data_IF_435501055907
#
_entry.id   IF_435501055907
#
_cell.length_a   1.000
_cell.length_b   1.000
_cell.length_c   1.000
_cell.angle_alpha   90.00
_cell.angle_beta   90.00
_cell.angle_gamma   90.00
#
_symmetry.space_group_name_H-M   'P 1'
#
loop_
_entity.id
_entity.type
_entity.pdbx_description
1 polymer ?
#
# COMPACT_ATOMS: atom_id res chain seq x y z
N UNK A 1 -13.34 -11.66 0.53
CA UNK A 1 -13.90 -9.80 0.31
C UNK A 1 -13.64 -9.55 -0.98
N UNK A 2 -15.09 -9.12 -1.34
CA UNK A 2 -14.55 -8.26 -2.60
C UNK A 2 -14.05 -6.80 -2.74
N UNK A 3 -13.29 -6.26 -3.38
CA UNK A 3 -12.77 -5.00 -3.20
C UNK A 3 -13.24 -4.38 -4.79
N UNK A 4 -12.89 -2.99 -4.76
CA UNK A 4 -12.80 -2.44 -5.75
C UNK A 4 -11.57 -1.30 -5.39
N UNK A 5 -11.10 -0.62 -6.20
CA UNK A 5 -9.44 0.48 -6.21
C UNK A 5 -10.01 1.37 -7.37
N UNK A 6 -10.09 2.59 -6.85
CA UNK A 6 -10.57 3.68 -6.99
C UNK A 6 -9.35 4.59 -7.14
N UNK A 7 -8.63 5.31 -8.09
CA UNK A 7 -6.96 5.55 -8.24
C UNK A 7 -6.94 6.98 -8.86
N UNK A 8 -6.00 7.21 -8.77
CA UNK A 8 -5.24 8.25 -9.39
C UNK A 8 -3.92 8.21 -9.63
N UNK A 9 -2.99 8.56 -10.58
CA UNK A 9 -1.09 8.75 -10.48
C UNK A 9 -1.17 6.91 -10.90
N UNK A 10 0.14 7.16 -10.36
CA UNK A 10 1.47 5.50 -10.90
C UNK A 10 1.10 4.64 -9.54
N UNK A 11 0.90 5.22 -8.10
CA UNK A 11 0.47 4.71 -7.14
C UNK A 11 -0.06 3.47 -6.85
N UNK A 12 -1.35 3.87 -7.12
CA UNK A 12 -2.26 3.12 -8.00
C UNK A 12 -2.56 1.74 -8.49
N UNK A 13 -1.76 2.20 -9.63
CA UNK A 13 -1.20 1.37 -11.03
C UNK A 13 -0.20 0.57 -9.84
N UNK A 14 0.79 0.70 -9.13
CA UNK A 14 1.51 -0.29 -8.54
C UNK A 14 1.00 -1.15 -7.26
N UNK A 15 -0.03 -0.46 -6.69
CA UNK A 15 -0.55 -1.60 -6.04
C UNK A 15 -1.56 -2.59 -7.10
N UNK A 16 -2.55 -1.99 -7.69
CA UNK A 16 -3.19 -2.98 -8.23
C UNK A 16 -2.33 -4.20 -9.30
N UNK A 17 -1.30 -3.62 -9.72
CA UNK A 17 0.09 -4.57 -10.00
C UNK A 17 0.07 -5.26 -9.10
N UNK A 18 0.87 -5.10 -8.02
CA UNK A 18 0.79 -6.16 -7.07
C UNK A 18 -0.11 -7.13 -6.22
N UNK A 19 -1.21 -6.46 -6.23
CA UNK A 19 -2.50 -7.75 -5.56
C UNK A 19 -2.60 -8.21 -6.58
N UNK A 20 -2.81 -8.15 -8.28
CA UNK A 20 -2.92 -8.98 -8.98
C UNK A 20 -2.16 -9.98 -9.47
N UNK A 21 -0.74 -9.24 -9.30
CA UNK A 21 0.32 -10.32 -9.17
C UNK A 21 0.49 -10.57 -10.67
N UNK A 22 0.49 -10.09 -11.66
CA UNK A 22 0.41 -9.97 -13.08
C UNK A 22 1.91 -10.06 -13.45
N UNK A 23 2.51 -10.94 -14.29
CA UNK A 23 3.91 -11.13 -14.38
C UNK A 23 4.86 -10.10 -15.21
N UNK A 24 4.27 -9.27 -15.48
CA UNK A 24 4.97 -7.89 -16.05
C UNK A 24 5.06 -6.43 -14.95
N UNK A 25 4.73 -7.04 -13.77
CA UNK A 25 4.47 -5.85 -12.85
C UNK A 25 5.77 -5.47 -12.38
N UNK A 26 6.39 -6.28 -11.95
CA UNK A 26 7.68 -5.68 -11.15
C UNK A 26 8.94 -6.26 -12.27
N UNK A 27 9.46 -4.91 -12.30
CA UNK A 27 10.56 -5.14 -13.30
C UNK A 27 12.11 -4.83 -12.43
N UNK A 28 12.05 -4.86 -10.94
CA UNK A 28 13.57 -4.31 -10.55
C UNK A 28 14.70 -4.51 -10.84
N UNK A 29 14.15 -6.46 -10.91
CA UNK A 29 15.84 -6.85 -11.05
C UNK A 29 15.75 -7.01 -13.01
N UNK A 30 14.78 -6.82 -13.90
CA UNK A 30 15.27 -6.54 -15.12
C UNK A 30 15.16 -8.05 -15.48
N UNK A 31 16.54 -8.17 -16.61
CA UNK A 31 17.04 -9.55 -16.85
C UNK A 31 17.65 -10.36 -15.81
N UNK A 32 17.55 -10.21 -14.49
CA UNK A 32 18.17 -11.07 -12.98
C UNK A 32 16.95 -11.65 -12.39
N UNK A 33 15.76 -11.30 -13.57
CA UNK A 33 14.21 -12.04 -12.39
C UNK A 33 14.49 -13.33 -12.12
N UNK A 34 13.63 -13.56 -11.11
CA UNK A 34 13.73 -15.04 -10.51
C UNK A 34 12.29 -15.34 -10.21
N UNK A 35 11.41 -14.82 -10.75
CA UNK A 35 10.15 -14.41 -10.81
C UNK A 35 9.70 -15.09 -9.35
N UNK A 36 10.26 -14.12 -8.22
CA UNK A 36 9.71 -14.54 -6.73
C UNK A 36 8.33 -14.59 -6.33
N UNK A 37 7.61 -13.93 -7.02
CA UNK A 37 5.98 -13.81 -6.58
C UNK A 37 5.57 -14.96 -7.24
N UNK A 38 6.06 -14.91 -8.19
CA UNK A 38 5.27 -16.44 -9.30
C UNK A 38 4.48 -17.62 -8.25
N UNK A 39 3.12 -17.34 -8.86
CA UNK A 39 2.65 -18.44 -8.14
C UNK A 39 2.15 -18.64 -6.54
N UNK A 40 2.29 -17.46 -5.67
CA UNK A 40 3.21 -16.80 -4.59
C UNK A 40 1.35 -16.64 -4.11
N UNK A 41 0.51 -15.71 -4.86
CA UNK A 41 -0.87 -15.22 -4.20
C UNK A 41 -1.16 -14.67 -5.49
N UNK A 42 -2.40 -14.14 -5.90
CA UNK A 42 -2.58 -13.01 -6.71
C UNK A 42 -4.63 -12.76 -6.22
N UNK A 43 -4.73 -11.97 -6.26
CA UNK A 43 -6.13 -11.26 -5.83
C UNK A 43 -7.15 -10.88 -6.72
N UNK A 44 -6.62 -11.38 -8.29
CA UNK A 44 -7.98 -11.45 -9.01
C UNK A 44 -9.03 -11.42 -9.24
N UNK A 45 -9.75 -12.15 -8.64
CA UNK A 45 -11.06 -12.73 -8.63
C UNK A 45 -11.75 -11.93 -7.44
N UNK A 46 -11.16 -11.54 -6.42
CA UNK A 46 -11.47 -10.57 -5.43
C UNK A 46 -11.69 -9.24 -5.61
N UNK A 47 -11.04 -8.67 -6.61
CA UNK A 47 -11.23 -7.12 -7.32
C UNK A 47 -11.97 -7.42 -8.42
N UNK A 48 -13.40 -6.17 -8.00
CA UNK A 48 -14.55 -6.50 -8.93
C UNK A 48 -14.37 -5.07 -10.02
N UNK A 49 -13.99 -4.07 -9.71
CA UNK A 49 -13.28 -3.08 -10.40
C UNK A 49 -12.12 -2.36 -10.52
N UNK A 50 -11.64 -1.42 -11.11
CA UNK A 50 -10.74 -0.61 -11.04
C UNK A 50 -10.77 0.75 -11.98
N UNK A 51 -11.03 1.73 -10.83
CA UNK A 51 -11.56 3.00 -11.58
C UNK A 51 -10.63 3.92 -11.33
N UNK A 52 -9.99 4.60 -12.46
CA UNK A 52 -8.77 5.51 -12.72
C UNK A 52 -9.69 6.38 -12.95
N UNK A 53 -9.02 7.72 -12.19
CA UNK A 53 -9.65 9.46 -11.98
C UNK A 53 -8.51 9.80 -12.80
N UNK A 54 -9.02 11.27 -13.42
CA UNK A 54 -8.03 12.32 -13.64
C UNK A 54 -7.13 12.41 -12.25
N UNK A 55 -6.08 12.50 -12.64
CA UNK A 55 -4.80 13.48 -11.67
C UNK A 55 -5.24 14.91 -10.67
N UNK A 56 -5.29 14.77 -9.41
CA UNK A 56 -5.71 16.10 -8.48
C UNK A 56 -5.05 17.53 -8.98
N UNK A 57 -3.67 17.03 -10.09
CA UNK A 57 -2.51 18.23 -10.61
C UNK A 57 -3.77 18.33 -12.10
N UNK A 58 -4.39 17.86 -12.54
CA UNK A 58 -5.40 18.01 -13.44
C UNK A 58 -6.63 18.85 -13.22
N UNK A 59 -7.51 18.55 -12.28
CA UNK A 59 -8.62 19.52 -11.31
C UNK A 59 -8.75 20.39 -11.10
N UNK A 60 -9.96 21.77 -11.78
CA UNK A 60 -9.23 22.75 -10.47
C UNK A 60 -9.27 22.59 -8.80
N UNK A 61 -8.70 23.39 -8.20
CA UNK A 61 -8.58 23.80 -7.16
C UNK A 61 -9.94 23.19 -5.94
N UNK A 62 -10.86 23.90 -6.37
CA UNK A 62 -12.28 23.62 -6.04
C UNK A 62 -13.64 22.54 -6.97
N UNK A 63 -13.58 22.09 -7.24
CA UNK A 63 -14.93 21.31 -8.14
C UNK A 63 -16.00 21.66 -7.98
N UNK A 64 -16.85 22.86 -8.62
CA UNK A 64 -18.08 23.85 -8.47
C UNK A 64 -18.94 22.86 -8.58
N UNK A 65 -18.47 22.28 -9.65
CA UNK A 65 -19.67 21.68 -10.73
C UNK A 65 -19.92 19.62 -9.57
N UNK A 66 -21.00 19.08 -9.70
CA UNK A 66 -20.98 17.97 -9.33
C UNK A 66 -20.07 16.77 -9.24
N UNK A 67 -19.04 16.32 -8.30
CA UNK A 67 -18.23 15.46 -8.29
C UNK A 67 -18.78 13.96 -9.45
N UNK A 68 -19.83 14.01 -9.70
CA UNK A 68 -20.80 13.06 -10.92
C UNK A 68 -19.68 12.71 -12.54
N UNK A 69 -19.54 13.94 -12.35
CA UNK A 69 -18.72 14.22 -13.82
C UNK A 69 -17.37 13.60 -13.92
N UNK A 70 -16.43 13.38 -13.12
CA UNK A 70 -15.41 12.88 -12.60
C UNK A 70 -15.37 11.05 -12.05
N UNK A 71 -16.62 11.04 -11.66
CA UNK A 71 -17.01 9.96 -11.08
C UNK A 71 -17.63 8.74 -11.95
N UNK A 72 -17.49 7.19 -11.50
CA UNK A 72 -18.42 6.31 -12.77
C UNK A 72 -19.82 6.50 -12.47
N UNK A 73 -20.85 6.39 -13.30
CA UNK A 73 -22.08 6.49 -13.12
C UNK A 73 -22.58 4.96 -11.70
N UNK A 74 -21.67 4.37 -11.59
CA UNK A 74 -21.83 3.17 -10.57
C UNK A 74 -21.01 2.14 -10.52
N UNK A 75 -21.14 1.54 -9.43
CA UNK A 75 -20.17 1.11 -8.28
C UNK A 75 -20.83 0.11 -8.50
N UNK A 76 -19.76 -1.60 -9.35
CA UNK A 76 -20.18 -3.00 -8.24
C UNK A 76 -20.51 -2.80 -6.90
N UNK A 77 -21.16 -4.09 -6.70
CA UNK A 77 -21.08 -4.41 -5.05
C UNK A 77 -20.37 -5.13 -4.86
N UNK A 78 -19.60 -4.46 -3.30
CA UNK A 78 -17.85 -4.77 -2.94
C UNK A 78 -18.17 -4.61 -1.27
N UNK A 79 -16.93 -4.96 -0.95
CA UNK A 79 -16.96 -5.27 0.53
C UNK A 79 -16.05 -3.74 0.96
N UNK A 80 -15.10 -3.31 0.58
CA UNK A 80 -14.05 -2.16 0.51
C UNK A 80 -13.52 -1.77 -0.62
N UNK A 81 -13.62 -0.56 -0.93
CA UNK A 81 -12.65 0.45 -1.14
C UNK A 81 -10.88 0.61 -0.89
N UNK A 82 -9.93 0.40 -2.21
CA UNK A 82 -8.77 1.44 -1.75
C UNK A 82 -8.99 2.71 -2.64
N UNK A 83 -8.97 3.59 -1.96
CA UNK A 83 -8.92 5.27 -2.69
C UNK A 83 -7.75 5.94 -2.46
N UNK A 84 -6.91 6.10 -3.50
CA UNK A 84 -5.47 6.42 -3.95
C UNK A 84 -5.26 7.27 -4.48
N UNK A 85 -4.56 8.26 -3.85
CA UNK A 85 -4.06 9.79 -4.88
C UNK A 85 -5.33 10.57 -5.49
N UNK A 86 -6.50 10.66 -5.16
CA UNK A 86 -7.60 10.97 -5.48
C UNK A 86 -7.69 12.47 -5.21
N UNK A 87 -8.78 13.16 -5.60
CA UNK A 87 -8.85 14.79 -5.33
C UNK A 87 -9.84 14.61 -3.98
N UNK A 88 -9.59 15.99 -3.24
CA UNK A 88 -9.84 16.21 -2.25
C UNK A 88 -11.40 15.96 -1.88
N UNK A 89 -11.84 16.99 -2.94
CA UNK A 89 -13.70 17.03 -2.72
C UNK A 89 -13.90 16.12 -3.37
N UNK A 90 -13.88 14.88 -4.52
CA UNK A 90 -14.00 13.53 -4.86
C UNK A 90 -13.66 12.65 -3.82
N UNK A 91 -12.73 12.90 -2.85
CA UNK A 91 -12.99 12.19 -1.65
C UNK A 91 -13.83 12.61 -0.57
N UNK A 92 -14.47 13.34 -0.48
CA UNK A 92 -15.08 14.09 0.61
C UNK A 92 -16.38 13.15 0.08
N UNK A 93 -16.77 13.12 -1.38
CA UNK A 93 -18.20 12.54 -1.92
C UNK A 93 -18.25 11.04 -1.84
N UNK A 94 -16.77 10.71 -2.28
CA UNK A 94 -17.14 9.23 -2.36
C UNK A 94 -18.27 8.53 -1.26
N UNK A 95 -17.61 8.40 0.05
CA UNK A 95 -18.50 7.44 1.42
C UNK A 95 -19.75 7.68 0.84
N UNK A 96 -20.58 8.53 0.81
CA UNK A 96 -21.79 8.61 0.49
C UNK A 96 -22.50 8.09 -0.52
N UNK A 97 -21.95 7.71 -1.87
CA UNK A 97 -22.01 7.26 -2.88
C UNK A 97 -21.22 5.50 -2.87
N UNK A 98 -20.92 5.43 -1.89
CA UNK A 98 -20.37 4.09 -2.06
C UNK A 98 -21.13 3.09 -1.20
N UNK A 99 -21.74 3.84 -0.31
CA UNK A 99 -22.08 2.99 0.94
C UNK A 99 -23.56 2.50 0.21
N UNK A 100 -24.06 3.12 -1.35
CA UNK A 100 -25.30 1.88 -1.95
C UNK A 100 -24.98 1.10 -2.77
N UNK A 101 -23.37 0.90 -2.71
CA UNK A 101 -22.68 -0.46 -3.48
C UNK A 101 -22.36 -1.72 -2.67
N UNK A 102 -22.49 -1.53 -1.43
CA UNK A 102 -22.36 -2.56 -0.27
C UNK A 102 -20.96 -2.18 0.44
N UNK A 103 -20.46 -0.88 0.10
CA UNK A 103 -18.99 -0.97 1.03
C UNK A 103 -19.18 -0.39 2.15
N UNK A 104 -18.69 -1.29 3.20
CA UNK A 104 -18.42 -0.58 4.67
C UNK A 104 -16.70 -0.70 4.52
N UNK A 105 -16.27 -0.88 3.79
CA UNK A 105 -14.39 0.00 4.52
C UNK A 105 -13.84 0.92 3.33
N UNK A 106 -12.95 1.72 3.45
CA UNK A 106 -12.34 2.09 2.92
C UNK A 106 -10.65 2.48 3.39
N UNK A 107 -9.38 2.22 2.69
CA UNK A 107 -8.12 2.48 2.78
C UNK A 107 -8.43 3.85 2.08
N UNK A 108 -7.12 4.87 2.64
CA UNK A 108 -6.89 5.80 1.75
C UNK A 108 -5.65 6.14 2.09
N UNK A 109 -4.45 5.58 1.31
CA UNK A 109 -3.49 5.79 1.46
C UNK A 109 -3.01 7.10 1.51
N UNK A 110 -1.69 7.53 2.05
CA UNK A 110 -1.01 8.70 1.50
C UNK A 110 0.50 8.12 1.29
N UNK A 111 0.56 8.67 -0.20
CA UNK A 111 2.20 8.81 -0.58
C UNK A 111 2.85 9.98 -0.76
N UNK A 112 2.08 10.60 -0.47
CA UNK A 112 2.23 12.15 -0.88
C UNK A 112 2.33 13.12 0.19
N UNK A 113 3.20 14.29 0.47
CA UNK A 113 2.75 15.21 1.46
C UNK A 113 1.45 16.01 1.06
N UNK A 114 0.95 15.60 0.40
CA UNK A 114 -0.33 16.60 -0.38
C UNK A 114 -1.51 16.26 1.52
N UNK A 115 -2.00 17.63 1.63
CA UNK A 115 -3.39 17.63 2.75
C UNK A 115 -4.34 16.82 2.32
N UNK A 116 -4.63 15.53 2.85
CA UNK A 116 -6.31 15.21 2.82
C UNK A 116 -7.53 15.81 3.95
N UNK A 117 -8.66 16.18 3.63
CA UNK A 117 -9.38 16.03 4.34
C UNK A 117 -9.76 15.08 5.44
N UNK A 118 -8.91 14.25 6.32
CA UNK A 118 -8.77 13.25 7.06
C UNK A 118 -10.23 13.59 7.75
N UNK A 119 -10.38 14.56 8.78
CA UNK A 119 -11.17 14.30 9.49
C UNK A 119 -12.46 14.69 8.97
N UNK A 120 -12.90 15.06 7.65
CA UNK A 120 -14.55 15.92 7.39
C UNK A 120 -14.40 14.21 6.68
N UNK A 121 -13.47 13.75 6.04
CA UNK A 121 -13.61 12.25 5.16
C UNK A 121 -14.07 10.77 6.48
N UNK A 122 -13.24 10.96 8.07
CA UNK A 122 -13.43 10.68 9.00
C UNK A 122 -15.27 10.77 9.72
N UNK A 123 -15.57 12.03 9.36
CA UNK A 123 -17.16 12.67 10.34
C UNK A 123 -18.40 11.65 9.05
N UNK A 124 -17.86 11.71 7.80
CA UNK A 124 -18.72 11.14 6.87
C UNK A 124 -18.82 9.50 6.89
N UNK A 125 -17.63 8.87 7.10
CA UNK A 125 -17.75 7.51 7.01
C UNK A 125 -18.21 7.07 8.91
N UNK A 126 -18.11 7.89 9.70
CA UNK A 126 -18.51 7.64 10.47
C UNK A 126 -20.48 7.66 10.54
N UNK A 127 -20.83 8.57 10.16
CA UNK A 127 -22.30 8.53 10.05
C UNK A 127 -22.64 7.48 8.62
N UNK A 128 -21.62 7.77 7.34
CA UNK A 128 -22.06 6.16 6.86
C UNK A 128 -21.94 5.04 7.13
N UNK A 129 -21.29 4.48 8.47
CA UNK A 129 -20.95 3.15 8.97
C UNK A 129 -20.15 2.66 7.75
N UNK A 130 -18.89 3.15 7.73
CA UNK A 130 -17.80 2.67 6.75
C UNK A 130 -16.69 2.66 7.88
N UNK A 131 -15.81 1.71 7.73
CA UNK A 131 -14.48 1.79 8.64
C UNK A 131 -13.66 2.44 7.96
N UNK A 132 -13.10 3.30 7.79
CA UNK A 132 -12.15 4.56 7.25
C UNK A 132 -10.25 3.63 7.97
N UNK A 133 -9.63 3.92 7.62
CA UNK A 133 -7.78 4.47 7.88
C UNK A 133 -7.11 4.87 6.69
N UNK A 134 -6.47 5.74 7.44
CA UNK A 134 -5.24 6.74 6.50
C UNK A 134 -3.62 6.16 6.73
N UNK A 135 -2.82 5.05 6.17
CA UNK A 135 -2.33 4.90 6.35
C UNK A 135 -1.18 5.64 5.71
N UNK A 136 0.07 6.19 6.48
CA UNK A 136 1.04 7.10 5.97
C UNK A 136 2.93 6.75 5.95
N UNK A 137 3.10 6.24 5.08
CA UNK A 137 2.98 5.50 3.85
C UNK A 137 2.08 4.30 3.84
N UNK A 138 1.31 3.63 2.52
CA UNK A 138 0.27 2.65 2.51
C UNK A 138 1.24 1.55 3.44
N UNK A 139 2.59 1.15 3.45
CA UNK A 139 3.24 0.35 3.73
C UNK A 139 3.27 0.55 5.79
N UNK A 140 2.93 1.59 6.09
CA UNK A 140 2.24 1.59 7.49
C UNK A 140 1.08 1.08 7.93
N UNK A 141 0.27 0.58 7.20
CA UNK A 141 -0.95 -0.26 7.48
C UNK A 141 -0.87 -1.23 8.78
N UNK A 142 -1.12 -0.82 9.34
CA UNK A 142 -1.29 -1.89 10.73
C UNK A 142 -2.81 -1.68 11.91
N UNK A 143 -3.12 -2.66 12.10
CA UNK A 143 -4.39 -2.44 13.30
C UNK A 143 -4.08 -2.66 14.79
N UNK A 144 -3.82 -1.60 15.49
CA UNK A 144 -3.56 -1.82 16.99
C UNK A 144 -4.94 -2.63 17.49
N UNK A 145 -4.74 -3.74 18.86
CA UNK A 145 -5.61 -5.02 18.86
C UNK A 145 -7.01 -4.25 19.53
N UNK A 146 -7.12 -3.06 19.74
CA UNK A 146 -7.98 -2.55 20.04
C UNK A 146 -8.90 -1.44 19.11
N UNK A 147 -8.21 -1.27 18.02
CA UNK A 147 -9.12 -0.98 17.11
C UNK A 147 -10.38 -1.98 16.17
N UNK A 148 -11.17 -1.54 16.80
CA UNK A 148 -12.35 -2.65 15.95
C UNK A 148 -12.94 -1.80 14.11
N UNK A 149 -11.94 -2.41 13.72
CA UNK A 149 -11.79 -2.26 12.05
C UNK A 149 -11.93 -3.64 11.88
N UNK A 150 -12.76 -4.48 11.52
CA UNK A 150 -12.72 -5.54 11.37
C UNK A 150 -12.65 -6.06 9.53
N UNK A 151 -13.45 -5.44 8.98
CA UNK A 151 -13.06 -5.88 7.52
C UNK A 151 -11.73 -5.02 6.92
N UNK A 152 -10.83 -3.81 7.79
CA UNK A 152 -9.65 -3.38 7.83
C UNK A 152 -8.66 -4.66 8.44
N UNK A 153 -9.02 -5.28 9.30
CA UNK A 153 -8.33 -6.49 9.86
C UNK A 153 -8.16 -7.55 8.68
N UNK A 154 -9.15 -7.90 8.36
CA UNK A 154 -9.92 -9.28 7.67
C UNK A 154 -8.95 -8.82 5.90
N UNK A 155 -9.26 -7.65 5.38
CA UNK A 155 -7.97 -7.07 4.35
C UNK A 155 -6.40 -7.39 4.42
N UNK A 156 -6.27 -7.08 5.60
CA UNK A 156 -4.56 -7.16 5.79
C UNK A 156 -4.26 -8.45 6.17
N UNK A 157 -5.17 -9.38 6.45
CA UNK A 157 -4.79 -10.92 6.77
C UNK A 157 -4.93 -11.60 5.71
N UNK A 158 -6.21 -11.66 4.51
CA UNK A 158 -6.59 -12.59 3.58
C UNK A 158 -5.52 -12.15 2.70
N UNK A 159 -5.33 -10.64 2.36
CA UNK A 159 -4.05 -10.09 1.41
C UNK A 159 -2.80 -10.24 1.55
N UNK A 160 -3.12 -10.58 2.63
CA UNK A 160 -0.80 -10.21 3.29
C UNK A 160 -0.63 -9.10 2.89
N UNK A 161 -1.35 -7.97 2.67
CA UNK A 161 -0.93 -6.33 2.38
C UNK A 161 -0.88 -5.82 3.56
N UNK A 162 0.32 -4.68 3.88
CA UNK A 162 0.19 -3.61 4.58
C UNK A 162 1.71 -3.81 5.64
N UNK A 163 1.81 -3.34 6.49
CA UNK A 163 2.92 -3.31 7.34
C UNK A 163 4.07 -4.69 7.05
N UNK A 164 4.96 -4.73 6.36
CA UNK A 164 5.58 -5.72 6.09
C UNK A 164 6.18 -6.81 7.06
N UNK A 165 6.22 -8.30 7.11
CA UNK A 165 6.35 -8.53 7.86
C UNK A 165 7.08 -9.83 7.45
N UNK A 166 8.32 -10.96 7.66
CA UNK A 166 9.25 -11.33 7.15
C UNK A 166 9.86 -12.52 8.26
N UNK A 167 10.07 -13.80 7.74
CA UNK A 167 10.80 -14.71 8.22
C UNK A 167 12.38 -15.20 7.93
N UNK A 168 13.34 -14.53 8.13
CA UNK A 168 14.17 -14.61 7.87
C UNK A 168 15.27 -15.76 8.39
N UNK A 169 16.32 -16.76 7.46
CA UNK A 169 16.59 -17.74 7.57
C UNK A 169 18.13 -17.47 7.46
N UNK A 170 18.98 -17.90 8.41
CA UNK A 170 20.69 -17.85 8.64
C UNK A 170 21.36 -19.54 8.56
N UNK A 171 22.27 -19.60 7.81
CA UNK A 171 22.87 -20.79 7.52
C UNK A 171 24.13 -20.54 8.90
N UNK A 172 24.97 -21.85 8.79
CA UNK A 172 25.74 -21.94 9.81
C UNK A 172 26.57 -21.00 9.82
N UNK A 173 27.16 -20.35 8.55
CA UNK A 173 27.87 -19.38 8.60
C UNK A 173 27.69 -18.00 8.57
N UNK A 174 26.32 -17.63 9.17
CA UNK A 174 26.24 -16.18 9.34
C UNK A 174 25.33 -15.45 8.12
N UNK A 175 25.19 -16.35 7.16
CA UNK A 175 24.28 -15.68 5.90
C UNK A 175 23.17 -15.89 5.73
N UNK A 176 22.53 -14.69 5.29
CA UNK A 176 21.00 -14.75 5.00
C UNK A 176 20.63 -16.04 4.27
N UNK A 177 20.62 -17.36 4.39
CA UNK A 177 19.69 -18.19 3.24
C UNK A 177 18.30 -18.12 2.42
N UNK A 178 17.84 -17.20 3.14
CA UNK A 178 16.28 -17.17 2.63
C UNK A 178 15.26 -16.26 3.68
N UNK A 179 14.77 -15.40 3.08
CA UNK A 179 13.35 -14.45 3.37
C UNK A 179 12.33 -14.37 2.97
N UNK A 180 11.51 -15.46 3.51
CA UNK A 180 10.53 -15.79 3.42
C UNK A 180 9.14 -14.06 3.81
N UNK A 181 8.67 -13.71 2.52
CA UNK A 181 7.59 -12.35 2.86
C UNK A 181 6.44 -13.07 3.61
N UNK A 182 5.94 -12.87 4.58
CA UNK A 182 4.68 -13.21 5.32
C UNK A 182 3.93 -11.84 4.69
N UNK A 183 4.24 -10.68 4.66
CA UNK A 183 3.23 -10.38 4.85
C UNK A 183 4.13 -8.78 3.91
N UNK A 184 3.50 -8.21 2.38
CA UNK A 184 3.94 -7.78 1.86
C UNK A 184 3.73 -6.12 1.75
N UNK A 185 4.54 -4.95 1.56
CA UNK A 185 4.09 -3.71 1.18
C UNK A 185 3.50 -3.80 0.17
N UNK A 186 2.12 -2.57 0.21
CA UNK A 186 1.16 -2.48 -1.11
C UNK A 186 1.68 -2.47 -2.08
N UNK A 187 2.70 -2.01 -2.34
CA UNK A 187 3.49 -1.64 -3.67
C UNK A 187 4.38 -2.42 -4.19
N UNK A 188 4.26 -3.57 -3.23
CA UNK A 188 5.51 -5.39 -3.43
C UNK A 188 6.72 -5.16 -3.46
N UNK A 189 7.36 -3.53 -2.60
CA UNK A 189 9.14 -3.91 -1.95
C UNK A 189 9.51 -4.82 -1.61
N UNK A 190 8.85 -5.51 -0.38
CA UNK A 190 9.15 -6.29 0.82
C UNK A 190 9.82 -7.67 0.00
N UNK A 191 8.91 -7.91 -1.06
CA UNK A 191 9.43 -8.97 -1.84
C UNK A 191 10.82 -8.69 -2.87
N UNK A 192 10.68 -7.27 -3.24
CA UNK A 192 12.41 -7.12 -3.98
C UNK A 192 13.20 -7.00 -2.69
N UNK A 193 13.37 -6.23 -1.78
CA UNK A 193 13.77 -6.12 -0.27
C UNK A 193 14.50 -7.88 -0.29
N UNK A 194 13.33 -8.41 0.61
CA UNK A 194 13.46 -10.05 0.78
C UNK A 194 14.20 -10.57 -0.40
N UNK A 195 14.31 -10.69 -1.50
CA UNK A 195 15.08 -11.16 -2.25
C UNK A 195 16.41 -10.76 -2.11
N UNK A 196 16.63 -9.32 -2.37
CA UNK A 196 18.04 -8.76 -2.52
C UNK A 196 19.13 -9.16 -1.42
N UNK A 197 18.23 -9.34 0.44
CA UNK A 197 18.98 -10.09 0.85
C UNK A 197 19.39 -11.61 0.99
N UNK A 198 19.23 -12.35 0.12
CA UNK A 198 19.27 -13.55 0.19
C UNK A 198 21.06 -13.45 -0.24
N UNK A 199 21.57 -14.41 -0.12
CA UNK A 199 23.22 -14.93 0.51
C UNK A 199 23.97 -13.45 0.68
N UNK A 200 23.52 -12.94 1.50
CA UNK A 200 24.51 -11.83 1.69
C UNK A 200 25.07 -12.43 3.38
N UNK A 201 26.02 -12.11 3.52
CA UNK A 201 26.58 -12.05 5.06
C UNK A 201 26.48 -11.05 6.08
N UNK A 202 26.18 -11.07 7.06
CA UNK A 202 25.91 -9.55 7.78
C UNK A 202 26.43 -9.99 8.82
N UNK A 203 27.66 -8.92 8.63
CA UNK A 203 28.42 -9.15 9.64
C UNK A 203 28.51 -7.82 11.28
N UNK A 204 26.98 -7.14 10.92
CA UNK A 204 27.05 -5.87 11.80
C UNK A 204 25.26 -5.39 11.05
N UNK A 205 24.71 -4.66 12.35
CA UNK A 205 24.05 -3.92 12.12
C UNK A 205 23.66 -2.77 10.67
N UNK A 206 24.67 -2.25 10.83
CA UNK A 206 25.03 -1.01 10.11
C UNK A 206 24.80 -1.54 8.38
N UNK A 207 25.42 -2.59 8.19
CA UNK A 207 25.83 -3.23 6.88
C UNK A 207 24.64 -4.14 6.60
N UNK A 208 23.77 -4.53 7.51
CA UNK A 208 22.09 -4.67 7.41
C UNK A 208 21.00 -3.92 7.13
N UNK A 209 21.32 -2.91 7.56
CA UNK A 209 20.67 -1.42 6.94
C UNK A 209 21.15 -0.78 5.57
N UNK A 210 22.38 -0.45 5.25
CA UNK A 210 22.32 -0.50 3.92
C UNK A 210 21.96 -1.15 2.93
N UNK A 211 22.49 -2.32 3.38
CA UNK A 211 21.60 -3.59 2.38
C UNK A 211 20.37 -3.38 2.66
N UNK A 212 19.62 -3.05 3.09
CA UNK A 212 18.33 -3.20 3.11
C UNK A 212 17.49 -1.52 2.46
N UNK A 213 18.28 -0.75 2.75
CA UNK A 213 18.10 1.11 2.50
C UNK A 213 18.37 1.11 0.61
N UNK A 214 19.70 0.26 0.39
CA UNK A 214 20.29 0.21 -0.99
C UNK A 214 19.25 -0.65 -1.72
N UNK A 215 18.49 -1.38 -1.40
CA UNK A 215 17.27 -2.48 -1.59
C UNK A 215 16.04 -1.94 -2.23
N UNK A 216 15.56 -0.66 -1.17
CA UNK A 216 14.32 -0.10 -1.15
C UNK A 216 14.63 0.98 -1.77
N UNK A 217 15.85 1.54 -2.41
CA UNK A 217 15.91 3.25 -2.78
C UNK A 217 16.10 2.22 -3.99
N UNK A 218 16.44 1.00 -4.49
CA UNK A 218 16.65 0.64 -5.49
C UNK A 218 15.34 -0.09 -6.37
N UNK A 219 14.36 -0.31 -5.33
CA UNK A 219 12.92 -0.21 -5.84
C UNK A 219 11.93 0.65 -6.21
N UNK A 220 11.25 1.06 -7.31
CA UNK A 220 10.40 1.85 -7.77
C UNK A 220 9.22 2.06 -6.99
N UNK A 221 9.24 2.49 -5.85
CA UNK A 221 8.81 3.14 -4.66
C UNK A 221 7.99 4.06 -5.06
N UNK A 222 6.67 4.37 -5.12
CA UNK A 222 6.03 5.69 -5.23
C UNK A 222 5.79 7.23 -4.05
N UNK A 223 6.36 6.07 -3.01
CA UNK A 223 6.59 6.76 -1.68
C UNK A 223 7.38 8.27 -2.02
N UNK A 224 6.53 10.09 -1.99
CA UNK A 224 7.16 10.95 -2.14
C UNK A 224 8.41 10.87 -1.31
N UNK A 225 9.04 11.81 -2.17
CA UNK A 225 10.77 11.98 -1.22
C UNK A 225 10.80 13.73 -1.50
N UNK A 226 9.41 14.03 -1.32
CA UNK A 226 9.25 15.15 -0.34
C UNK A 226 8.74 15.22 1.05
N UNK A 227 9.65 16.43 1.58
CA UNK A 227 9.58 16.52 3.46
C UNK A 227 8.24 15.82 3.54
N UNK A 228 7.57 15.57 4.12
CA UNK A 228 6.21 15.74 4.66
C UNK A 228 6.76 15.94 6.14
N UNK A 229 5.10 16.95 6.77
CA UNK A 229 5.10 17.52 8.03
C UNK A 229 4.56 16.95 9.08
N UNK A 230 3.84 16.00 8.52
CA UNK A 230 3.14 15.21 10.00
C UNK A 230 4.39 14.45 10.06
N UNK A 231 5.09 13.39 9.53
CA UNK A 231 6.52 12.50 9.49
C UNK A 231 7.29 13.55 10.22
N UNK A 232 7.75 14.42 9.73
CA UNK A 232 9.14 15.10 9.85
C UNK A 232 10.27 14.73 9.13
N UNK A 233 9.91 13.95 8.02
CA UNK A 233 10.89 13.25 7.35
C UNK A 233 10.02 12.96 5.94
N UNK A 234 10.94 12.25 5.16
CA UNK A 234 10.28 12.01 3.58
C UNK A 234 8.83 10.61 3.80
N UNK A 235 8.57 10.59 3.60
CA UNK A 235 7.32 9.30 2.56
C UNK A 235 8.25 7.93 3.18
N UNK A 236 8.90 8.36 1.19
CA UNK A 236 9.83 7.14 1.54
C UNK A 236 10.99 6.58 2.38
N UNK A 237 11.57 7.69 2.95
CA UNK A 237 12.61 7.33 4.37
C UNK A 237 11.56 6.50 5.09
N UNK A 238 10.60 6.79 5.47
CA UNK A 238 10.03 6.26 6.46
C UNK A 238 9.24 5.05 6.30
N UNK A 239 8.76 4.09 4.64
CA UNK A 239 8.67 3.41 4.26
C UNK A 239 10.19 2.46 3.96
N UNK A 240 11.10 2.83 4.24
CA UNK A 240 12.55 2.15 4.30
C UNK A 240 12.56 2.00 5.58
N UNK A 241 12.31 3.00 6.75
CA UNK A 241 12.29 2.32 8.03
C UNK A 241 11.50 1.53 8.33
N UNK A 242 10.48 1.16 7.91
CA UNK A 242 9.47 0.23 8.03
C UNK A 242 9.53 -1.25 7.90
N UNK A 243 10.55 -1.45 6.69
CA UNK A 243 11.02 -2.82 5.87
C UNK A 243 12.03 -2.96 7.05
N UNK A 244 12.98 -1.99 7.23
CA UNK A 244 13.95 -2.08 7.81
C UNK A 244 13.87 -2.86 9.54
N UNK A 245 12.71 -2.24 9.98
CA UNK A 245 12.35 -2.37 11.20
C UNK A 245 12.00 -4.06 10.90
N UNK A 246 11.05 -4.32 10.16
CA UNK A 246 10.43 -5.63 9.93
C UNK A 246 11.54 -6.90 9.82
N UNK A 247 12.90 -6.66 9.11
CA UNK A 247 13.94 -7.53 8.86
C UNK A 247 14.78 -7.35 10.14
N UNK A 248 14.53 -6.42 10.89
CA UNK A 248 15.28 -6.23 12.36
C UNK A 248 14.83 -7.18 13.37
N UNK A 249 13.60 -7.49 13.42
CA UNK A 249 12.83 -8.02 14.69
C UNK A 249 12.93 -9.60 14.57
N UNK A 250 13.55 -9.53 13.32
CA UNK A 250 13.82 -11.55 13.26
C UNK A 250 15.18 -11.63 13.13
N UNK A 251 16.29 -10.87 12.98
CA UNK A 251 17.43 -11.16 12.62
C UNK A 251 18.37 -10.72 14.29
N UNK A 252 17.42 -10.05 15.15
CA UNK A 252 18.01 -9.86 16.18
C UNK A 252 16.92 -10.78 17.22
#
# INVERSE_FOLDING_TARGET
MDLIVIYSGEFGERVIGNLINYSTFCISCAEACTHCKEAKYGFADSIKAFFKLPEPSQLPVFIEDSASEYLPNEFPDADMAIVSEIHNDLLLELPTILKDSGIKAMIVPQESAAMIARPQVEEICDRERIEVVFPKPFCDLHLEPQEDKPLVRRFIAEFGIGRPEVRVEVDKGGRIAHVAVLRSAPCGSTWFVAKQLECIEVENKRELYDRISESHHSYPCTASMEKDRELGDTILHRAGYIIRAAVEAVLL
#
